data_IF_820646317124
#
_entry.id   IF_820646317124
#
_cell.length_a   1.000
_cell.length_b   1.000
_cell.length_c   1.000
_cell.angle_alpha   90.00
_cell.angle_beta   90.00
_cell.angle_gamma   90.00
#
_symmetry.space_group_name_H-M   'P 1'
#
loop_
_entity.id
_entity.type
_entity.pdbx_description
1 polymer ?
#
# COMPACT_ATOMS: atom_id res chain seq x y z
N UNK A 1 26.27 -10.68 -31.11
CA UNK A 1 25.55 -9.82 -31.27
C UNK A 1 24.47 -9.73 -30.27
N UNK A 2 25.54 -8.35 -29.12
CA UNK A 2 24.78 -8.29 -27.53
C UNK A 2 23.28 -8.02 -27.62
N UNK A 3 22.12 -8.43 -27.60
CA UNK A 3 20.64 -7.89 -28.08
C UNK A 3 20.48 -6.99 -26.91
N UNK A 4 20.55 -5.28 -27.27
CA UNK A 4 20.65 -4.27 -26.56
C UNK A 4 19.34 -3.89 -26.15
N UNK A 5 18.77 -4.42 -25.15
CA UNK A 5 17.16 -4.09 -24.58
C UNK A 5 16.78 -2.94 -25.03
N UNK A 6 15.15 -2.85 -25.31
CA UNK A 6 14.55 -1.36 -25.60
C UNK A 6 14.56 -0.50 -24.67
N UNK A 7 14.09 0.88 -24.50
CA UNK A 7 14.31 2.06 -23.66
C UNK A 7 13.35 1.63 -22.15
N UNK A 8 11.85 1.04 -23.08
CA UNK A 8 10.98 1.04 -22.01
C UNK A 8 11.00 -0.47 -21.15
N UNK A 9 11.77 -1.21 -21.82
CA UNK A 9 11.99 -2.66 -21.37
C UNK A 9 12.89 -2.17 -19.90
N UNK A 10 14.37 -1.48 -20.19
CA UNK A 10 15.13 -1.10 -19.41
C UNK A 10 14.45 -0.25 -18.27
N UNK A 11 13.66 0.86 -18.62
CA UNK A 11 12.93 1.44 -17.55
C UNK A 11 11.97 0.65 -16.43
N UNK A 12 11.26 -0.44 -17.24
CA UNK A 12 10.51 -1.25 -16.46
C UNK A 12 11.13 -2.00 -15.30
N UNK A 13 12.73 -2.58 -16.47
CA UNK A 13 13.48 -3.21 -15.33
C UNK A 13 14.29 -2.45 -13.57
N UNK A 14 14.36 -1.14 -14.37
CA UNK A 14 14.94 -0.23 -13.18
C UNK A 14 13.08 0.09 -11.93
N UNK A 15 12.30 0.15 -12.84
CA UNK A 15 10.65 0.60 -11.55
C UNK A 15 10.86 -0.98 -10.84
N UNK A 16 10.93 -2.23 -11.26
CA UNK A 16 11.13 -2.90 -10.50
C UNK A 16 12.25 -3.46 -9.60
N UNK A 17 13.02 -2.99 -9.62
CA UNK A 17 14.51 -2.85 -9.06
C UNK A 17 14.00 -1.68 -7.54
N UNK A 18 13.98 -1.11 -7.84
CA UNK A 18 13.14 0.33 -7.13
C UNK A 18 12.67 -0.50 -6.17
N UNK A 19 11.46 -0.49 -6.81
CA UNK A 19 9.70 -1.15 -6.07
C UNK A 19 10.67 -2.67 -4.83
N UNK A 20 11.40 -3.49 -5.46
CA UNK A 20 12.24 -4.13 -4.24
C UNK A 20 12.98 -3.71 -3.30
N UNK A 21 13.74 -3.03 -3.75
CA UNK A 21 15.05 -2.30 -2.92
C UNK A 21 14.07 -1.59 -1.91
N UNK A 22 13.48 -0.48 -2.36
CA UNK A 22 12.42 0.15 -1.24
C UNK A 22 11.40 -0.68 -0.48
N UNK A 23 10.96 -1.81 -1.10
CA UNK A 23 9.96 -2.40 -0.15
C UNK A 23 10.68 -3.21 0.95
N UNK A 24 12.02 -3.47 0.46
CA UNK A 24 12.83 -4.55 1.59
C UNK A 24 13.12 -3.39 2.87
N UNK A 25 13.34 -1.98 2.12
CA UNK A 25 13.73 -1.52 3.51
C UNK A 25 12.11 -1.14 4.31
N UNK A 26 11.25 -0.71 3.82
CA UNK A 26 9.72 -0.70 4.07
C UNK A 26 9.31 -2.02 5.03
N UNK A 27 9.42 -3.53 4.52
CA UNK A 27 9.42 -4.28 5.42
C UNK A 27 10.35 -4.54 6.43
N UNK A 28 11.50 -4.01 6.88
CA UNK A 28 12.33 -4.40 7.76
C UNK A 28 12.11 -3.05 9.10
N UNK A 29 11.78 -2.52 8.74
CA UNK A 29 11.10 -1.27 9.57
C UNK A 29 9.19 -1.59 9.97
N UNK A 30 8.56 -2.15 9.24
CA UNK A 30 7.64 -2.92 9.92
C UNK A 30 7.63 -3.84 10.98
N UNK A 31 8.83 -4.88 10.52
CA UNK A 31 8.92 -5.72 11.55
C UNK A 31 8.80 -5.07 13.28
N UNK A 32 9.02 -3.94 13.59
CA UNK A 32 9.56 -3.60 14.75
C UNK A 32 7.78 -3.14 15.25
N UNK A 33 7.26 -3.35 14.38
CA UNK A 33 5.19 -3.73 14.52
C UNK A 33 4.53 -4.72 14.34
N UNK A 34 5.37 -6.07 14.03
CA UNK A 34 4.57 -7.07 13.53
C UNK A 34 3.87 -6.83 12.53
N UNK A 35 4.12 -6.22 11.56
CA UNK A 35 3.47 -5.42 10.37
C UNK A 35 4.41 -6.70 9.40
N UNK A 36 3.23 -7.31 8.63
CA UNK A 36 3.71 -7.24 6.80
C UNK A 36 3.27 -6.17 6.18
N UNK A 37 4.10 -5.44 5.14
CA UNK A 37 3.61 -4.16 4.47
C UNK A 37 1.86 -4.25 4.04
N UNK A 38 1.52 -5.86 3.72
CA UNK A 38 0.36 -6.00 3.17
C UNK A 38 -1.04 -5.39 4.04
N UNK A 39 -0.34 -5.71 5.77
CA UNK A 39 -0.90 -5.26 6.79
C UNK A 39 -1.00 -3.96 7.09
N UNK A 40 0.26 -3.36 7.24
CA UNK A 40 0.28 -1.89 7.17
C UNK A 40 -0.64 -0.97 6.20
N UNK A 41 -0.36 -1.58 4.94
CA UNK A 41 -1.18 -1.09 3.97
C UNK A 41 -3.07 -0.82 4.01
N UNK A 42 -3.43 -1.66 4.69
CA UNK A 42 -4.53 -1.80 5.27
C UNK A 42 -5.01 -1.32 6.44
N UNK A 43 -3.79 -1.05 7.31
CA UNK A 43 -4.03 0.36 8.26
C UNK A 43 -3.85 1.73 7.83
N UNK A 44 -3.46 1.86 6.74
CA UNK A 44 -2.79 3.11 6.36
C UNK A 44 -3.73 3.77 4.97
N UNK A 45 -4.98 2.49 4.75
CA UNK A 45 -6.07 3.18 3.88
C UNK A 45 -7.28 3.56 4.78
N UNK A 46 -7.57 2.50 5.52
CA UNK A 46 -8.14 2.51 7.12
C UNK A 46 -8.44 3.92 7.48
N UNK A 47 -7.10 4.38 7.93
CA UNK A 47 -6.74 5.70 8.39
C UNK A 47 -7.20 6.79 7.61
N UNK A 48 -6.30 6.97 6.12
CA UNK A 48 -7.32 7.96 5.01
C UNK A 48 -8.99 7.80 5.01
N UNK A 49 -9.22 6.61 4.68
CA UNK A 49 -10.91 6.31 4.78
C UNK A 49 -11.58 5.48 5.73
N UNK A 50 -12.17 5.87 6.77
CA UNK A 50 -12.69 5.25 7.88
C UNK A 50 -14.06 4.45 7.23
N UNK A 51 -14.26 3.32 7.38
CA UNK A 51 -15.78 2.70 6.96
C UNK A 51 -15.79 2.31 5.33
N UNK A 52 -14.50 1.71 4.76
CA UNK A 52 -14.70 1.22 4.09
C UNK A 52 -15.48 -0.33 3.56
N UNK A 53 -15.17 -0.62 2.44
CA UNK A 53 -16.10 -1.99 1.90
C UNK A 53 -14.92 -2.77 2.38
N UNK A 54 -14.94 -4.22 2.50
CA UNK A 54 -13.70 -4.77 2.57
C UNK A 54 -13.36 -5.13 0.89
N UNK A 55 -14.22 -5.54 -0.08
CA UNK A 55 -14.11 -5.75 -1.68
C UNK A 55 -13.52 -3.79 -2.06
N UNK A 56 -13.64 -3.16 -1.66
CA UNK A 56 -13.19 -1.76 -1.97
C UNK A 56 -11.63 -1.37 -1.31
N UNK A 57 -11.58 -2.02 -0.33
CA UNK A 57 -10.25 -2.37 0.77
C UNK A 57 -9.39 -3.03 -0.64
N UNK A 58 -9.98 -4.51 -1.23
CA UNK A 58 -9.22 -4.87 -1.93
C UNK A 58 -8.52 -4.99 -2.73
N UNK A 59 -9.84 -4.01 -3.76
CA UNK A 59 -8.99 -3.32 -5.20
C UNK A 59 -8.51 -2.58 -5.06
N UNK A 60 -8.68 -1.76 -3.81
CA UNK A 60 -7.23 -0.57 -3.52
C UNK A 60 -6.15 -1.40 -3.15
N UNK A 61 -5.46 -1.99 -2.62
CA UNK A 61 -4.78 -2.64 -2.41
C UNK A 61 -4.04 -3.95 -3.16
N UNK A 62 -5.09 -3.98 -4.30
CA UNK A 62 -4.30 -4.66 -5.41
C UNK A 62 -4.47 -6.35 -4.88
N UNK A 63 -5.01 -6.52 -3.80
CA UNK A 63 -4.98 -7.89 -3.14
C UNK A 63 -6.13 -8.77 -4.30
N UNK A 64 -6.15 -10.04 -3.51
CA UNK A 64 -7.28 -10.90 -3.82
C UNK A 64 -8.71 -10.89 -3.00
N UNK A 65 -9.46 -11.14 -3.21
CA UNK A 65 -10.64 -11.24 -1.94
C UNK A 65 -10.20 -12.37 -0.92
N UNK A 66 -9.73 -13.00 -1.58
CA UNK A 66 -8.92 -14.60 -0.57
C UNK A 66 -7.87 -14.06 0.30
N UNK A 67 -7.12 -13.28 0.00
CA UNK A 67 -6.20 -12.99 0.77
C UNK A 67 -6.22 -11.80 1.83
N UNK A 68 -7.25 -10.69 0.97
CA UNK A 68 -7.79 -9.30 2.05
C UNK A 68 -8.53 -10.46 3.35
N UNK A 69 -9.55 -11.20 3.10
CA UNK A 69 -9.91 -12.49 4.11
C UNK A 69 -9.04 -12.51 5.15
N UNK A 70 -7.68 -13.36 4.51
CA UNK A 70 -7.17 -13.76 5.42
C UNK A 70 -5.99 -12.70 5.96
N UNK A 71 -5.55 -11.10 5.52
CA UNK A 71 -5.28 -9.66 6.43
C UNK A 71 -5.93 -9.58 7.39
N UNK A 72 -7.09 -9.54 7.17
CA UNK A 72 -8.24 -8.61 8.04
C UNK A 72 -8.24 -10.10 8.87
N UNK A 73 -8.51 -11.06 9.05
CA UNK A 73 -8.44 -11.91 10.18
C UNK A 73 -7.41 -11.98 11.37
N UNK A 74 -6.42 -11.93 10.68
CA UNK A 74 -5.21 -11.76 11.47
C UNK A 74 -4.76 -10.46 12.33
N UNK A 75 -5.55 -9.18 11.58
CA UNK A 75 -5.59 -7.92 11.91
C UNK A 75 -6.85 -7.87 13.27
N UNK A 76 -7.58 -8.63 12.77
CA UNK A 76 -8.65 -9.29 13.98
C UNK A 76 -8.60 -9.39 15.18
N UNK A 77 -7.83 -10.74 14.98
CA UNK A 77 -7.56 -11.20 16.00
C UNK A 77 -5.97 -10.52 17.28
N UNK A 78 -5.42 -9.41 16.30
CA UNK A 78 -4.47 -8.49 16.98
C UNK A 78 -5.34 -7.04 17.68
N UNK A 79 -6.66 -7.40 17.37
CA UNK A 79 -7.89 -6.48 17.98
C UNK A 79 -7.40 -5.40 16.85
N UNK A 80 -6.70 -4.72 16.07
CA UNK A 80 -6.63 -3.21 14.90
C UNK A 80 -7.58 -3.42 13.97
N UNK A 81 -8.49 -4.09 13.44
CA UNK A 81 -9.36 -4.00 12.93
C UNK A 81 -11.03 -4.81 13.37
N UNK A 82 -11.98 -3.90 12.76
CA UNK A 82 -12.95 -5.16 12.96
C UNK A 82 -14.12 -4.42 12.16
N UNK A 83 -14.57 -6.16 11.82
CA UNK A 83 -15.79 -5.99 10.85
C UNK A 83 -16.88 -6.08 10.49
N UNK A 84 -18.13 -5.50 10.38
CA UNK A 84 -19.46 -5.20 10.62
C UNK A 84 -20.12 -4.97 9.14
N UNK A 85 -21.49 -6.16 9.33
CA UNK A 85 -22.62 -6.02 8.43
C UNK A 85 -22.47 -4.50 7.74
N UNK A 86 -22.75 -4.57 6.16
CA UNK A 86 -23.42 -2.88 5.91
C UNK A 86 -24.60 -3.02 6.85
N UNK A 87 -25.76 -1.68 7.10
CA UNK A 87 -26.99 -1.67 7.47
C UNK A 87 -27.88 -1.92 6.53
N UNK A 88 -27.13 -1.80 5.28
CA UNK A 88 -28.12 -1.46 3.93
C UNK A 88 -27.92 -2.47 3.03
N UNK A 89 -26.72 -3.71 3.09
CA UNK A 89 -26.43 -4.46 2.26
C UNK A 89 -25.65 -5.71 3.48
N UNK A 90 -26.42 -6.10 4.24
CA UNK A 90 -26.04 -7.61 5.32
C UNK A 90 -24.85 -8.51 4.50
N UNK A 91 -24.97 -8.43 3.41
CA UNK A 91 -23.73 -9.24 2.13
C UNK A 91 -22.15 -8.43 2.41
N UNK A 92 -22.35 -7.28 2.43
CA UNK A 92 -21.08 -6.60 2.76
C UNK A 92 -20.66 -6.16 3.42
N UNK A 93 -19.31 -6.11 4.26
CA UNK A 93 -18.59 -6.18 5.28
C UNK A 93 -18.12 -5.00 5.55
N UNK A 94 -18.57 -3.91 5.91
CA UNK A 94 -17.55 -2.47 5.78
C UNK A 94 -16.99 -2.64 7.31
N UNK A 95 -15.32 -2.36 6.90
CA UNK A 95 -13.92 -2.25 7.85
C UNK A 95 -14.02 -1.03 8.33
N UNK A 96 -13.44 -1.27 9.44
CA UNK A 96 -12.65 -0.07 10.21
C UNK A 96 -11.59 -0.26 11.11
N UNK A 97 -10.84 0.46 11.60
CA UNK A 97 -9.85 0.45 12.67
C UNK A 97 -10.56 0.45 14.26
N UNK A 98 -10.01 -0.34 14.88
CA UNK A 98 -10.30 -0.16 16.67
C UNK A 98 -9.94 0.94 16.92
N UNK A 99 -9.90 1.40 18.17
CA UNK A 99 -8.80 2.69 18.77
C UNK A 99 -7.39 1.91 18.78
N UNK A 100 -7.17 0.73 19.12
CA UNK A 100 -6.00 0.28 19.12
C UNK A 100 -4.71 0.74 17.81
N UNK A 101 -5.94 -0.52 16.84
CA UNK A 101 -5.44 -0.05 15.45
C UNK A 101 -5.66 1.38 14.61
N UNK A 102 -6.42 2.38 15.16
CA UNK A 102 -5.90 4.07 15.19
C UNK A 102 -4.87 4.21 15.42
N UNK A 103 -4.40 4.28 17.13
CA UNK A 103 -3.44 4.30 17.63
C UNK A 103 -1.96 3.98 16.94
N UNK A 104 -1.97 2.45 16.39
CA UNK A 104 -0.60 2.02 15.72
C UNK A 104 -0.54 3.09 14.49
N UNK A 105 -1.98 3.05 13.87
CA UNK A 105 -1.96 3.48 12.54
C UNK A 105 -1.21 5.27 12.62
N UNK A 106 -2.17 6.13 13.11
CA UNK A 106 -1.04 7.26 14.03
C UNK A 106 0.35 7.08 14.28
N UNK A 107 0.76 6.29 14.55
CA UNK A 107 2.57 6.04 14.84
C UNK A 107 3.09 5.71 13.20
N UNK A 108 2.58 4.26 13.01
CA UNK A 108 3.73 4.08 11.54
C UNK A 108 3.14 4.48 10.20
N UNK A 109 2.07 5.18 10.39
CA UNK A 109 1.98 5.82 8.90
C UNK A 109 2.68 6.90 8.28
N UNK A 110 3.26 8.33 9.71
CA UNK A 110 4.08 8.60 9.66
C UNK A 110 5.78 8.33 9.15
N UNK A 111 5.70 7.65 10.36
CA UNK A 111 7.51 6.77 9.93
C UNK A 111 7.53 6.52 8.60
N UNK A 112 6.55 5.45 7.94
CA UNK A 112 7.05 5.41 6.60
C UNK A 112 6.73 6.12 5.44
N UNK A 113 6.25 6.96 5.78
CA UNK A 113 6.00 8.09 4.41
C UNK A 113 7.46 8.62 4.89
N UNK A 114 7.83 9.09 6.47
CA UNK A 114 9.30 9.86 5.86
C UNK A 114 10.61 8.53 5.30
N UNK A 115 10.76 7.37 5.48
CA UNK A 115 11.09 6.74 4.95
C UNK A 115 11.12 6.69 3.45
N UNK A 116 10.09 6.65 2.82
CA UNK A 116 9.87 6.94 1.17
C UNK A 116 10.10 8.09 1.33
N UNK A 117 10.00 8.87 1.94
CA UNK A 117 10.49 10.61 1.24
C UNK A 117 12.10 10.76 1.34
N UNK A 118 12.79 10.05 2.04
CA UNK A 118 14.00 9.51 2.39
C UNK A 118 14.83 8.88 1.40
N UNK A 119 14.38 7.92 0.98
CA UNK A 119 14.38 6.87 -0.49
C UNK A 119 14.17 7.98 -1.55
N UNK A 120 13.28 8.56 -1.77
CA UNK A 120 13.30 9.71 -3.04
C UNK A 120 14.17 10.52 -3.00
N UNK A 121 14.65 11.21 -1.69
CA UNK A 121 15.89 12.39 -1.34
C UNK A 121 16.87 12.09 -2.07
N UNK A 122 16.92 11.24 -3.12
CA UNK A 122 18.21 11.30 -3.79
C UNK A 122 18.50 12.10 -5.07
N UNK A 123 17.36 12.29 -5.52
CA UNK A 123 17.05 12.96 -6.66
C UNK A 123 16.38 13.90 -6.37
N UNK A 124 16.89 15.39 -7.23
CA UNK A 124 15.92 16.77 -6.53
C UNK A 124 14.13 16.84 -6.60
N UNK A 125 14.13 17.88 -6.10
CA UNK A 125 12.44 18.48 -6.00
C UNK A 125 11.92 18.37 -7.21
N UNK A 126 12.64 18.88 -8.17
CA UNK A 126 11.91 19.25 -9.34
C UNK A 126 11.91 17.77 -10.47
N UNK A 127 13.39 16.70 -10.46
CA UNK A 127 12.99 15.65 -10.97
C UNK A 127 11.95 14.54 -10.12
N UNK A 128 11.94 14.74 -9.16
CA UNK A 128 10.82 14.35 -8.07
C UNK A 128 9.39 14.77 -8.84
N UNK A 129 8.84 15.88 -9.17
CA UNK A 129 7.96 16.16 -9.40
C UNK A 129 7.93 15.79 -11.46
N UNK A 130 8.83 15.95 -12.00
CA UNK A 130 8.64 15.36 -13.29
C UNK A 130 8.91 13.14 -13.09
N UNK A 131 9.46 13.13 -12.34
CA UNK A 131 9.08 10.91 -12.18
C UNK A 131 8.15 11.32 -11.92
N UNK A 132 7.01 11.88 -10.97
CA UNK A 132 5.54 12.02 -10.50
C UNK A 132 5.04 12.00 -11.77
N UNK A 133 4.79 13.03 -12.46
CA UNK A 133 3.85 13.32 -13.46
C UNK A 133 4.14 12.44 -14.85
N UNK A 134 5.23 11.84 -14.91
CA UNK A 134 5.60 10.74 -15.67
C UNK A 134 5.01 9.67 -15.37
N UNK A 135 5.33 8.98 -14.32
CA UNK A 135 4.48 7.67 -13.63
C UNK A 135 2.63 8.03 -13.18
N UNK A 136 2.39 9.12 -13.47
CA UNK A 136 0.88 9.44 -13.06
C UNK A 136 0.37 9.17 -14.63
N UNK A 137 1.26 9.74 -15.87
CA UNK A 137 0.81 9.89 -16.87
C UNK A 137 0.70 8.42 -17.36
N UNK A 138 1.66 7.30 -17.04
CA UNK A 138 1.56 5.68 -17.36
C UNK A 138 0.48 5.27 -16.78
N UNK A 139 0.38 5.49 -15.25
CA UNK A 139 -1.28 4.92 -14.96
C UNK A 139 -2.08 5.35 -15.63
N UNK A 140 -2.53 6.53 -15.91
CA UNK A 140 -3.39 6.80 -16.60
C UNK A 140 -4.26 5.87 -17.86
N UNK A 141 -2.92 5.66 -18.20
CA UNK A 141 -2.72 5.44 -19.70
C UNK A 141 -2.90 3.90 -19.74
N UNK A 142 -2.08 2.79 -18.58
CA UNK A 142 -2.51 1.69 -18.89
C UNK A 142 -3.82 1.20 -17.94
N UNK A 143 -4.80 2.22 -17.24
CA UNK A 143 -6.12 1.92 -16.55
C UNK A 143 -5.89 0.97 -15.60
N UNK A 144 -7.17 0.62 -14.86
CA UNK A 144 -7.11 -0.53 -14.07
C UNK A 144 -8.20 -1.60 -15.31
N UNK A 145 -7.47 -2.46 -15.73
CA UNK A 145 -8.13 -3.63 -16.48
C UNK A 145 -9.39 -4.20 -16.02
#
# INVERSE_FOLDING_TARGET
MKHQLKLGVRTWLHLNRIMYTVGRRLSGHMEHYDLTLAQFGVLAHLQAAPHISQQMLADRLFVTKGNMVGLLNRLEDRGLVERRPDPEDGRTHMVSLTEQGAALAARVVPEHEELVAACMAVIAPEEQRTLHQLLHTLDRALGPT
#
